data_IF_611077651471
#
_entry.id   IF_611077651471
#
_cell.length_a   1.000
_cell.length_b   1.000
_cell.length_c   1.000
_cell.angle_alpha   90.00
_cell.angle_beta   90.00
_cell.angle_gamma   90.00
#
_symmetry.space_group_name_H-M   'P 1'
#
loop_
_entity.id
_entity.type
_entity.pdbx_description
1 polymer ?
#
# COMPACT_ATOMS: atom_id res chain seq x y z
N UNK A 1 -7.11 12.24 -8.61
CA UNK A 1 -7.61 11.55 -7.76
C UNK A 1 -6.42 10.68 -6.82
N UNK A 2 -6.58 10.77 -5.29
CA UNK A 2 -5.25 10.27 -4.56
C UNK A 2 -4.97 9.00 -4.54
N UNK A 3 -3.89 8.79 -4.16
CA UNK A 3 -2.90 7.38 -3.40
C UNK A 3 -2.95 7.81 -2.31
N UNK A 4 -3.32 7.12 -1.27
CA UNK A 4 -3.30 6.95 -0.11
C UNK A 4 -2.31 5.98 0.77
N UNK A 5 -2.03 6.49 1.33
CA UNK A 5 -1.26 5.69 2.55
C UNK A 5 -1.15 5.79 4.11
N UNK A 6 -1.85 4.79 4.64
CA UNK A 6 -2.40 4.66 5.70
C UNK A 6 -1.50 4.70 7.08
N UNK A 7 -0.75 5.68 7.42
CA UNK A 7 0.51 5.14 8.38
C UNK A 7 0.22 5.55 9.65
N UNK A 8 0.75 4.90 10.51
CA UNK A 8 0.64 4.79 12.31
C UNK A 8 1.50 4.81 12.90
N UNK A 9 1.40 4.40 14.44
CA UNK A 9 2.82 4.61 15.34
C UNK A 9 3.57 2.93 15.08
N UNK A 10 4.21 2.88 14.91
CA UNK A 10 5.06 1.63 14.80
C UNK A 10 4.76 0.77 13.62
N UNK A 11 4.13 1.61 12.50
CA UNK A 11 4.05 1.38 11.18
C UNK A 11 5.53 0.73 10.32
N UNK A 12 5.71 -0.47 9.78
CA UNK A 12 7.17 -0.25 9.25
C UNK A 12 7.04 0.42 7.66
N UNK A 13 7.67 1.51 7.76
CA UNK A 13 7.65 2.73 6.80
C UNK A 13 8.90 2.10 5.08
N UNK A 14 9.52 1.08 5.47
CA UNK A 14 10.48 0.57 4.51
C UNK A 14 9.77 -0.04 3.65
N UNK A 15 8.59 -1.00 4.05
CA UNK A 15 7.51 -1.48 3.16
C UNK A 15 7.10 -0.84 2.18
N UNK A 16 6.83 0.32 2.01
CA UNK A 16 6.09 1.80 1.57
C UNK A 16 7.03 2.04 1.09
N UNK A 17 8.60 2.34 1.19
CA UNK A 17 9.85 3.32 0.50
C UNK A 17 9.77 3.23 -1.03
N UNK A 18 9.40 1.94 -1.80
CA UNK A 18 10.03 2.03 -2.89
C UNK A 18 8.58 2.48 -4.02
N UNK A 19 7.47 2.11 -3.43
CA UNK A 19 5.90 2.01 -4.05
C UNK A 19 5.79 3.64 -3.78
N UNK A 20 6.14 4.41 -2.50
CA UNK A 20 6.26 5.79 -2.67
C UNK A 20 7.26 6.65 -3.60
N UNK A 21 8.25 6.11 -3.92
CA UNK A 21 9.60 6.74 -4.72
C UNK A 21 8.86 6.48 -6.41
N UNK A 22 8.25 4.83 -6.72
CA UNK A 22 7.50 5.00 -8.04
C UNK A 22 6.63 6.07 -8.45
N UNK A 23 6.07 5.94 -7.15
CA UNK A 23 4.28 7.27 -7.53
C UNK A 23 4.95 8.49 -7.45
N UNK A 24 5.81 9.24 -6.45
CA UNK A 24 6.43 10.37 -6.46
C UNK A 24 6.92 10.68 -7.90
N UNK A 25 8.09 9.41 -8.54
CA UNK A 25 8.39 9.67 -10.05
C UNK A 25 7.51 9.69 -11.05
N UNK A 26 6.60 8.99 -11.02
CA UNK A 26 5.06 9.26 -11.68
C UNK A 26 4.12 10.21 -11.49
N UNK A 27 4.65 11.13 -10.82
CA UNK A 27 3.86 12.62 -10.19
C UNK A 27 2.48 12.07 -9.70
N UNK A 28 2.20 10.98 -8.99
CA UNK A 28 0.89 10.70 -8.05
C UNK A 28 0.36 11.61 -7.19
N UNK A 29 -0.55 12.33 -7.12
CA UNK A 29 -1.13 13.06 -6.02
C UNK A 29 -1.37 11.95 -4.96
N UNK A 30 -0.28 11.73 -4.18
CA UNK A 30 -0.20 11.22 -2.90
C UNK A 30 -0.55 11.38 -1.57
N UNK A 31 -0.98 11.26 -0.52
CA UNK A 31 -1.41 11.43 0.64
C UNK A 31 -1.16 10.73 1.49
N UNK A 32 -0.44 11.15 2.54
CA UNK A 32 0.26 10.06 3.89
C UNK A 32 -1.07 10.88 4.70
N UNK A 33 -1.84 10.13 4.84
CA UNK A 33 -2.60 9.64 6.44
C UNK A 33 -2.58 9.10 7.47
N UNK A 34 -2.88 9.84 8.69
CA UNK A 34 -3.10 8.93 9.88
C UNK A 34 -4.89 9.29 10.49
N UNK A 35 -4.71 8.48 11.69
CA UNK A 35 -6.30 8.80 11.85
C UNK A 35 -6.98 9.90 12.26
N UNK A 36 -5.78 10.79 12.87
CA UNK A 36 -6.25 11.95 13.72
C UNK A 36 -5.43 13.04 12.68
N UNK A 37 -4.72 12.96 12.00
CA UNK A 37 -3.73 13.85 11.12
C UNK A 37 -2.29 14.33 11.76
N UNK A 38 -2.03 13.90 12.98
CA UNK A 38 -1.28 14.24 13.82
C UNK A 38 0.04 13.31 13.08
N UNK A 39 1.16 13.86 13.63
CA UNK A 39 2.45 12.94 13.03
C UNK A 39 2.67 11.93 14.01
N UNK A 40 3.73 10.84 13.74
CA UNK A 40 3.55 9.42 13.76
C UNK A 40 5.14 8.55 13.57
N UNK A 41 5.32 7.73 14.61
CA UNK A 41 6.32 7.41 15.04
C UNK A 41 6.87 6.29 13.90
N UNK A 42 7.39 6.17 13.07
CA UNK A 42 7.82 4.99 12.37
C UNK A 42 8.57 3.88 13.09
N UNK A 43 8.48 2.65 12.82
CA UNK A 43 9.24 1.42 13.48
C UNK A 43 10.88 1.80 13.58
N UNK A 44 11.49 2.07 12.22
CA UNK A 44 12.66 3.09 11.95
C UNK A 44 12.87 3.48 13.15
N UNK A 45 12.72 4.60 13.32
CA UNK A 45 12.29 5.19 14.49
C UNK A 45 12.18 7.22 14.38
N UNK A 46 12.19 6.88 12.90
CA UNK A 46 11.84 8.47 12.67
C UNK A 46 10.32 9.00 12.82
N UNK A 47 9.96 10.02 12.50
CA UNK A 47 8.71 11.06 12.34
C UNK A 47 8.22 10.73 11.30
N UNK A 48 7.22 11.07 10.98
CA UNK A 48 6.45 11.33 9.93
C UNK A 48 5.27 11.85 10.21
N UNK A 49 5.30 13.16 9.38
CA UNK A 49 4.19 13.83 9.44
C UNK A 49 2.74 13.88 8.40
N UNK A 50 2.00 13.46 9.05
CA UNK A 50 0.33 13.13 8.47
C UNK A 50 0.25 14.82 7.39
N UNK A 51 -0.31 14.86 6.03
CA UNK A 51 -0.73 15.64 5.18
C UNK A 51 -2.17 15.77 5.47
N UNK A 52 -2.80 14.31 5.91
CA UNK A 52 -4.14 14.76 6.80
C UNK A 52 -4.95 13.58 7.26
N UNK A 53 -6.03 14.35 8.44
CA UNK A 53 -6.41 12.80 8.83
C UNK A 53 -7.17 12.21 7.94
N UNK A 54 -7.67 11.01 8.22
CA UNK A 54 -8.26 9.79 7.30
C UNK A 54 -9.48 10.16 7.01
N UNK A 55 -10.19 10.96 8.17
CA UNK A 55 -11.93 11.20 7.69
C UNK A 55 -12.17 12.25 7.43
N UNK A 56 -10.83 13.05 6.93
CA UNK A 56 -11.18 14.13 5.95
C UNK A 56 -11.07 14.06 4.61
N UNK A 57 -10.70 12.84 4.48
CA UNK A 57 -10.65 12.11 2.66
C UNK A 57 -11.58 11.96 2.05
N UNK A 58 -12.22 12.61 0.98
CA UNK A 58 -13.04 12.00 0.20
C UNK A 58 -12.80 10.71 -0.63
N UNK A 59 -13.54 9.77 -0.15
CA UNK A 59 -13.41 8.51 -0.57
C UNK A 59 -13.70 7.94 -1.70
N UNK A 60 -14.88 8.96 -2.76
CA UNK A 60 -14.99 8.59 -4.24
C UNK A 60 -13.41 9.49 -5.06
N UNK A 61 -12.68 10.04 -4.42
CA UNK A 61 -11.55 10.74 -4.62
C UNK A 61 -10.20 9.84 -4.86
N UNK A 62 -10.42 8.39 -4.15
CA UNK A 62 -9.08 7.66 -3.90
C UNK A 62 -8.89 6.57 -5.14
N UNK A 63 -7.97 6.86 -5.88
CA UNK A 63 -7.61 5.76 -6.49
C UNK A 63 -6.85 4.69 -5.81
N UNK A 64 -6.35 4.79 -5.14
CA UNK A 64 -5.63 3.43 -3.93
C UNK A 64 -5.12 3.71 -3.06
N UNK A 65 -5.33 2.80 -1.74
CA UNK A 65 -5.36 2.53 -0.48
C UNK A 65 -4.40 1.37 -0.07
N UNK A 66 -3.32 2.26 0.62
CA UNK A 66 -1.85 1.33 0.94
C UNK A 66 -2.30 1.34 2.36
N UNK A 67 -1.62 0.01 2.67
CA UNK A 67 -1.56 -0.37 4.41
C UNK A 67 -0.48 -1.06 4.53
N UNK A 68 0.48 -0.07 5.42
CA UNK A 68 1.58 -1.15 5.56
C UNK A 68 1.68 -2.09 6.81
N UNK A 69 2.58 -2.49 7.20
CA UNK A 69 2.76 -3.51 8.41
C UNK A 69 3.19 -2.83 9.21
N UNK A 70 3.28 -3.92 10.69
CA UNK A 70 4.33 -3.03 11.46
C UNK A 70 2.66 -3.60 13.02
N UNK A 71 2.81 -2.17 13.92
CA UNK A 71 1.86 -2.84 15.48
C UNK A 71 0.52 -2.17 14.96
N UNK A 72 -0.48 -2.81 14.39
CA UNK A 72 -1.93 -2.68 13.71
C UNK A 72 -2.71 -2.63 15.39
N UNK A 73 -2.64 -2.88 16.33
CA UNK A 73 -3.54 -2.63 17.17
C UNK A 73 -4.99 -0.94 16.95
N UNK A 74 -3.65 -0.17 16.56
CA UNK A 74 -4.30 1.14 16.61
C UNK A 74 -5.02 1.32 14.92
N UNK A 75 -5.06 0.61 14.29
CA UNK A 75 -5.35 0.78 12.77
C UNK A 75 -6.63 -0.57 12.63
N UNK A 76 -6.17 -1.60 13.66
CA UNK A 76 -6.98 -2.61 13.15
C UNK A 76 -8.39 -1.87 14.27
N UNK A 77 -9.61 -1.49 13.51
CA UNK A 77 -10.41 -0.82 14.33
C UNK A 77 -12.35 -0.88 13.54
N UNK A 78 -13.01 -1.46 14.28
CA UNK A 78 -14.33 -0.84 12.66
C UNK A 78 -14.26 -0.19 11.73
N UNK A 79 -13.72 0.92 12.69
CA UNK A 79 -13.77 2.40 11.57
C UNK A 79 -12.94 2.20 10.29
N UNK A 80 -11.85 1.65 10.26
CA UNK A 80 -10.74 1.41 9.29
C UNK A 80 -11.51 0.23 8.52
N UNK A 81 -11.85 -0.92 9.26
CA UNK A 81 -12.70 -1.97 8.28
C UNK A 81 -13.78 -1.63 7.40
N UNK A 82 -14.34 -0.61 7.81
CA UNK A 82 -16.04 -0.11 7.44
C UNK A 82 -15.24 0.96 6.27
N UNK A 83 -14.03 1.70 6.39
CA UNK A 83 -13.53 2.63 5.53
C UNK A 83 -13.07 1.92 4.40
N UNK A 84 -12.13 0.85 4.66
CA UNK A 84 -11.81 -0.27 3.72
C UNK A 84 -12.52 -0.52 2.75
N UNK A 85 -13.96 -1.26 3.17
CA UNK A 85 -14.99 -1.91 2.76
C UNK A 85 -15.33 -1.58 2.02
N UNK A 86 -15.66 0.28 2.17
CA UNK A 86 -16.45 1.09 1.20
C UNK A 86 -16.02 1.26 0.02
N UNK A 87 -14.11 1.56 0.19
CA UNK A 87 -13.26 1.64 -0.91
C UNK A 87 -13.05 0.85 -1.67
N UNK A 88 -13.49 -0.42 -1.13
CA UNK A 88 -13.25 -2.20 -2.08
C UNK A 88 -14.55 -1.66 -2.68
N UNK A 89 -16.29 -1.60 -2.66
CA UNK A 89 -17.16 -0.83 -3.20
C UNK A 89 -17.19 -0.30 -4.53
N UNK A 90 -16.24 0.95 -3.93
CA UNK A 90 -16.68 2.06 -4.80
C UNK A 90 -15.39 1.30 -6.01
N UNK A 91 -14.35 0.25 -6.08
CA UNK A 91 -13.19 -0.15 -7.15
C UNK A 91 -11.77 0.47 -6.99
N UNK A 92 -11.69 1.25 -5.62
CA UNK A 92 -10.21 1.58 -4.99
C UNK A 92 -9.31 0.49 -5.32
N UNK A 93 -7.99 0.67 -5.59
CA UNK A 93 -6.89 -0.14 -5.63
C UNK A 93 -6.83 -0.44 -4.06
N UNK A 94 -6.67 -1.60 -3.24
CA UNK A 94 -6.54 -1.81 -1.89
C UNK A 94 -4.91 -2.54 -1.61
N UNK A 95 -3.88 -2.01 -1.51
CA UNK A 95 -2.80 -2.98 -1.39
C UNK A 95 -2.71 -2.89 0.49
N UNK A 96 -1.73 -4.05 0.61
CA UNK A 96 -1.44 -4.27 2.23
C UNK A 96 -0.02 -5.02 2.00
N UNK A 97 0.82 -5.38 2.49
CA UNK A 97 1.96 -5.55 2.91
C UNK A 97 2.11 -6.30 4.35
N UNK A 98 2.89 -7.51 4.77
CA UNK A 98 2.97 -7.48 6.24
C UNK A 98 1.92 -7.91 6.96
N UNK A 99 1.85 -7.33 8.18
CA UNK A 99 0.54 -7.14 9.07
C UNK A 99 -0.58 -5.89 8.50
N UNK A 100 -0.20 -5.11 7.27
CA UNK A 100 -1.65 -5.12 7.15
C UNK A 100 -2.47 -6.02 6.21
N UNK A 101 -1.83 -6.71 5.83
CA UNK A 101 -2.71 -7.93 4.94
C UNK A 101 -3.51 -8.54 5.88
N UNK A 102 -3.35 -9.06 7.43
CA UNK A 102 -4.13 -8.85 8.33
C UNK A 102 -5.33 -8.05 8.91
N UNK A 103 -5.29 -6.69 8.80
CA UNK A 103 -6.22 -6.11 8.94
C UNK A 103 -6.88 -6.05 7.71
N UNK A 104 -6.76 -6.40 6.43
CA UNK A 104 -7.53 -6.25 5.31
C UNK A 104 -8.46 -7.61 5.02
N UNK A 105 -7.45 -9.12 5.92
CA UNK A 105 -8.59 -9.64 6.08
C UNK A 105 -9.39 -9.64 7.42
N UNK A 106 -9.23 -9.04 8.21
CA UNK A 106 -10.32 -9.18 9.42
C UNK A 106 -11.30 -8.00 8.80
N UNK A 107 -11.12 -6.88 7.76
CA UNK A 107 -11.92 -6.25 7.43
C UNK A 107 -12.67 -6.51 6.08
N UNK A 108 -12.79 -8.42 6.09
CA UNK A 108 -13.28 -8.74 5.12
C UNK A 108 -12.89 -8.89 3.69
N UNK A 109 -11.98 -7.80 3.28
CA UNK A 109 -11.59 -7.68 2.22
C UNK A 109 -11.19 -8.37 0.84
N UNK A 110 -10.41 -9.51 1.71
CA UNK A 110 -9.70 -10.48 0.98
C UNK A 110 -11.17 -11.97 0.76
N UNK A 111 -12.49 -11.98 1.39
CA UNK A 111 -13.19 -13.00 1.36
C UNK A 111 -13.46 -13.73 -0.04
N UNK A 112 -12.99 -12.35 -0.89
CA UNK A 112 -13.60 -13.09 -2.69
C UNK A 112 -12.87 -12.88 -3.79
N UNK A 113 -11.70 -12.72 -3.05
CA UNK A 113 -10.39 -12.54 -4.07
C UNK A 113 -8.77 -13.51 -3.59
N UNK A 114 -7.92 -14.08 -4.50
CA UNK A 114 -6.54 -14.35 -3.87
C UNK A 114 -5.67 -13.66 -3.20
N UNK A 115 -5.33 -14.44 -2.38
CA UNK A 115 -4.04 -12.93 -1.52
C UNK A 115 -3.12 -14.08 -0.70
N UNK A 116 -1.92 -13.57 -0.20
CA UNK A 116 -1.00 -14.09 0.68
C UNK A 116 -1.50 -15.23 1.82
N UNK A 117 -2.82 -14.92 2.43
CA UNK A 117 -3.50 -16.03 3.16
C UNK A 117 -3.98 -16.49 2.88
N UNK A 118 -4.44 -16.60 1.46
CA UNK A 118 -4.88 -18.03 0.87
C UNK A 118 -4.36 -18.91 0.04
N UNK A 119 -2.66 -18.19 -0.30
CA UNK A 119 -1.84 -19.53 -1.29
C UNK A 119 -0.46 -18.90 -0.42
N UNK A 120 0.51 -19.84 -1.42
CA UNK A 120 1.53 -19.93 -0.57
C UNK A 120 2.89 -18.88 -1.33
N UNK A 121 2.16 -17.67 -2.11
CA UNK A 121 3.12 -17.15 -2.73
C UNK A 121 3.58 -15.52 -1.80
N UNK A 122 4.85 -15.16 -2.59
CA UNK A 122 5.16 -13.89 -1.22
C UNK A 122 4.00 -12.70 -1.70
N UNK A 123 3.67 -12.46 -2.98
CA UNK A 123 2.45 -11.50 -3.22
C UNK A 123 1.80 -12.44 -4.07
N UNK A 124 0.37 -11.66 -3.98
CA UNK A 124 -0.79 -11.98 -5.25
C UNK A 124 -1.15 -10.79 -5.46
N UNK A 125 -1.86 -10.29 -6.99
CA UNK A 125 -2.76 -9.58 -6.97
C UNK A 125 -3.68 -10.12 -8.16
N UNK A 126 -4.82 -9.82 -7.50
CA UNK A 126 -6.13 -10.39 -7.71
C UNK A 126 -7.50 -9.15 -7.77
N UNK A 127 -7.68 -8.62 -8.74
CA UNK A 127 -8.56 -7.65 -9.06
C UNK A 127 -8.12 -6.52 -8.78
N UNK A 128 -8.51 -5.98 -8.01
CA UNK A 128 -7.99 -4.67 -7.49
C UNK A 128 -7.66 -4.60 -5.92
N UNK A 129 -7.24 -5.62 -5.52
CA UNK A 129 -6.58 -6.20 -4.39
C UNK A 129 -5.12 -6.85 -4.56
N UNK A 130 -4.06 -6.31 -3.90
CA UNK A 130 -2.68 -6.59 -3.71
C UNK A 130 -2.05 -6.64 -2.46
N UNK A 131 -1.42 -8.11 -1.99
CA UNK A 131 -1.36 -8.47 -1.29
C UNK A 131 0.41 -9.15 -1.07
N UNK A 132 1.03 -8.42 0.01
CA UNK A 132 2.58 -9.20 -0.08
C UNK A 132 2.96 -9.40 1.35
N UNK A 133 3.85 -10.37 1.54
CA UNK A 133 4.97 -10.72 2.38
C UNK A 133 5.76 -9.65 2.66
N UNK A 134 6.21 -9.59 4.17
CA UNK A 134 7.19 -8.41 4.35
C UNK A 134 8.64 -7.77 3.58
N UNK A 135 8.88 -9.20 3.65
CA UNK A 135 9.87 -9.24 2.72
C UNK A 135 10.33 -8.93 1.07
N UNK A 136 8.74 -9.30 0.65
CA UNK A 136 8.91 -8.98 -1.01
C UNK A 136 8.20 -7.38 -1.03
N UNK A 137 8.98 -6.86 -0.28
CA UNK A 137 8.36 -4.81 -0.52
C UNK A 137 8.96 -4.22 -1.81
N UNK A 138 9.66 -4.84 -2.53
CA UNK A 138 10.03 -4.61 -4.03
C UNK A 138 9.15 -4.80 -4.89
N UNK A 139 8.71 -6.19 -4.33
CA UNK A 139 7.28 -6.90 -5.33
C UNK A 139 6.15 -6.18 -5.08
N UNK A 140 5.92 -5.72 -4.11
CA UNK A 140 4.90 -5.22 -3.67
C UNK A 140 4.70 -3.37 -4.04
N UNK A 141 5.66 -3.00 -4.31
CA UNK A 141 6.39 -1.86 -4.96
C UNK A 141 5.54 -2.01 -6.73
N UNK A 142 6.46 -3.16 -7.17
CA UNK A 142 6.14 -3.45 -8.68
C UNK A 142 4.94 -3.66 -9.05
N UNK A 143 4.12 -4.53 -8.37
CA UNK A 143 2.55 -4.77 -8.25
C UNK A 143 1.85 -3.75 -8.27
N UNK A 144 2.33 -3.28 -7.40
CA UNK A 144 1.20 -2.00 -7.12
C UNK A 144 0.99 -0.70 -8.25
N UNK A 145 2.57 -0.72 -8.36
CA UNK A 145 2.55 0.42 -9.64
C UNK A 145 2.11 -0.32 -11.36
N UNK A 146 2.55 -1.17 -11.32
CA UNK A 146 1.58 -2.37 -12.41
C UNK A 146 0.05 -2.09 -12.60
N UNK A 147 -0.93 -2.15 -11.41
CA UNK A 147 -2.01 -2.18 -11.40
C UNK A 147 -2.76 -0.68 -11.51
N UNK A 148 -1.35 0.51 -11.02
CA UNK A 148 -2.22 2.07 -11.81
C UNK A 148 -1.41 2.05 -12.77
N UNK A 149 -0.98 1.39 -13.82
CA UNK A 149 -0.24 1.65 -15.22
C UNK A 149 1.06 2.88 -14.65
N UNK A 150 1.59 3.03 -14.32
CA UNK A 150 2.90 3.64 -13.54
C UNK A 150 4.27 3.41 -14.80
N UNK A 151 4.10 2.42 -15.41
CA UNK A 151 5.00 1.96 -16.16
C UNK A 151 4.84 2.58 -18.00
N UNK A 152 5.81 3.34 -18.55
CA UNK A 152 5.14 3.98 -19.81
C UNK A 152 5.12 2.49 -20.83
N UNK A 153 6.22 1.40 -20.63
CA UNK A 153 6.17 0.21 -21.59
C UNK A 153 6.20 -0.75 -20.79
N UNK A 154 6.64 -2.22 -21.64
CA UNK A 154 6.95 -3.03 -20.80
C UNK A 154 8.46 -3.19 -20.79
N UNK A 155 9.17 -2.40 -21.73
CA UNK A 155 10.86 -2.38 -21.43
C UNK A 155 10.95 -1.71 -20.38
N UNK A 156 10.52 -0.63 -19.91
CA UNK A 156 10.52 0.27 -18.78
C UNK A 156 9.79 -0.11 -17.57
N UNK A 157 9.04 -1.39 -17.42
CA UNK A 157 8.45 -2.30 -16.47
C UNK A 157 10.07 -3.28 -16.31
N UNK A 158 10.67 -4.14 -17.32
CA UNK A 158 11.14 -5.01 -17.25
C UNK A 158 13.01 -4.03 -16.69
N UNK A 159 12.83 -2.97 -17.30
CA UNK A 159 14.24 -2.08 -16.60
C UNK A 159 13.71 -1.89 -14.82
N UNK A 160 12.97 -1.70 -14.76
CA UNK A 160 12.85 -1.63 -12.89
C UNK A 160 13.22 -2.91 -12.46
N UNK A 161 12.46 -4.12 -12.83
CA UNK A 161 12.40 -5.60 -12.33
C UNK A 161 13.92 -5.32 -12.37
N UNK A 162 14.81 -5.21 -13.56
CA UNK A 162 16.37 -5.73 -13.91
C UNK A 162 17.03 -4.74 -12.86
N UNK A 163 16.82 -3.51 -12.27
CA UNK A 163 17.62 -2.81 -11.19
C UNK A 163 17.37 -2.53 -9.50
N UNK A 164 15.83 -3.43 -9.75
CA UNK A 164 15.22 -3.68 -8.15
C UNK A 164 15.27 -4.97 -7.71
N UNK A 165 15.42 -6.17 -8.70
CA UNK A 165 15.01 -7.58 -8.26
C UNK A 165 16.44 -8.39 -8.58
N UNK A 166 16.98 -7.60 -9.63
CA UNK A 166 17.85 -8.58 -10.48
C UNK A 166 19.51 -7.93 -10.46
N UNK A 167 19.38 -6.50 -9.66
CA UNK A 167 20.78 -5.65 -9.06
C UNK A 167 21.47 -5.36 -10.21
N UNK A 168 20.46 -5.19 -11.53
CA UNK A 168 21.14 -4.74 -12.93
C UNK A 168 22.14 -3.19 -12.53
N UNK A 169 23.22 -2.90 -13.19
CA UNK A 169 23.79 -1.62 -12.99
C UNK A 169 23.05 -0.94 -14.04
N UNK A 170 22.85 0.52 -13.80
CA UNK A 170 22.48 0.84 -15.08
C UNK A 170 24.03 1.20 -15.53
N UNK A 171 24.04 2.16 -16.95
CA UNK A 171 25.07 1.74 -17.47
C UNK A 171 25.62 3.29 -18.02
#
# INVERSE_FOLDING_TARGET
>A
MKDVFLVYNKCCFYEIVILNYFMNFSHCDMVFCTLDGKPIRAMEGFTVNADAPLNSLEKGEIRSFVLPGGNIPEIDTAEVHAYLQDLKKRGALIAGICAGVDVLDRAGILRDVQSTHSTDEDWVSDRNVTTTRANAYVDFAIEVAKKLNLFESEEDLQGTIDFWKNYHRVQ
#
